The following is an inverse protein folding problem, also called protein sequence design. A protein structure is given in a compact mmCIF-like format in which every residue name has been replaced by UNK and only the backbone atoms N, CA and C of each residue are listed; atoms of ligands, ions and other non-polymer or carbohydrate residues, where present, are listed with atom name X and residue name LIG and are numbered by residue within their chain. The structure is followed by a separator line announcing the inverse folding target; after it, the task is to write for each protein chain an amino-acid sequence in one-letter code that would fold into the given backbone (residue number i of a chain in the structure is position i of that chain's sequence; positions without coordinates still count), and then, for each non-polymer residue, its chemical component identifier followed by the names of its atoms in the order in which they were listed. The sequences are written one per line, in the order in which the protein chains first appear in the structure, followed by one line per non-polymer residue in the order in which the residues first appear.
data_IF_334484338406
#
_entry.id   IF_334484338406
#
_cell.length_a   1.000
_cell.length_b   1.000
_cell.length_c   1.000
_cell.angle_alpha   90.00
_cell.angle_beta   90.00
_cell.angle_gamma   90.00
#
_symmetry.space_group_name_H-M   'P 1'
#
loop_
_entity.id
_entity.type
_entity.pdbx_description
1 polymer ?
#
# COMPACT_ATOMS: atom_id res chain seq x y z
N UNK A 1 19.45 12.67 -1.37
CA UNK A 1 19.09 11.36 0.32
C UNK A 1 18.64 10.13 0.62
N UNK A 2 17.05 10.74 0.66
CA UNK A 2 16.25 10.20 0.75
C UNK A 2 15.76 9.16 0.02
N UNK A 3 15.89 9.19 -1.51
CA UNK A 3 15.70 8.59 -2.83
C UNK A 3 16.57 7.24 -2.92
N UNK A 4 17.66 7.64 -2.78
CA UNK A 4 18.88 6.10 -2.35
C UNK A 4 18.42 5.16 -1.32
N UNK A 5 18.09 5.63 -0.23
CA UNK A 5 17.22 4.96 0.87
C UNK A 5 16.86 4.46 0.66
N UNK A 6 15.61 5.03 -0.07
CA UNK A 6 14.11 4.52 -0.15
C UNK A 6 14.22 3.27 -1.35
N UNK A 7 15.77 3.35 -2.08
CA UNK A 7 15.65 2.13 -2.91
C UNK A 7 16.27 0.98 -2.35
N UNK A 8 17.09 1.36 -1.57
CA UNK A 8 17.70 0.46 -0.56
C UNK A 8 16.74 -0.68 0.21
N UNK A 9 16.08 0.07 1.18
CA UNK A 9 14.96 -0.53 1.50
C UNK A 9 13.70 -1.08 0.62
N UNK A 10 13.70 -0.71 -0.67
CA UNK A 10 12.48 -1.42 -0.99
C UNK A 10 13.39 -2.69 -1.75
N UNK A 11 14.66 -2.70 -2.00
CA UNK A 11 15.24 -3.78 -2.26
C UNK A 11 15.71 -5.08 -1.35
N UNK A 12 15.82 -4.76 0.10
CA UNK A 12 15.56 -5.16 1.22
C UNK A 12 14.30 -6.24 0.51
N UNK A 13 13.16 -5.58 1.12
CA UNK A 13 11.80 -5.93 1.36
C UNK A 13 11.77 -7.13 0.55
N UNK A 14 12.10 -6.69 -1.13
CA UNK A 14 11.78 -7.61 -2.38
C UNK A 14 12.65 -9.07 -2.12
N UNK A 15 14.01 -8.78 -1.30
CA UNK A 15 14.69 -10.10 -1.29
C UNK A 15 13.63 -10.87 0.03
N UNK A 16 13.26 -10.93 0.85
CA UNK A 16 12.50 -11.21 1.74
C UNK A 16 11.39 -11.95 1.06
N UNK A 17 10.55 -11.19 0.82
CA UNK A 17 9.56 -11.15 0.70
C UNK A 17 9.26 -12.72 -1.13
N UNK A 18 8.67 -13.75 -0.70
CA UNK A 18 8.49 -15.16 -2.10
C UNK A 18 7.08 -14.81 -2.35
N UNK A 19 6.45 -13.75 -2.09
CA UNK A 19 4.61 -13.08 -2.09
C UNK A 19 5.00 -12.40 -3.33
N UNK A 20 3.84 -12.40 -3.69
CA UNK A 20 3.68 -10.87 -5.18
C UNK A 20 2.73 -9.90 -4.37
N UNK A 21 2.36 -9.97 -3.29
CA UNK A 21 1.37 -9.17 -1.88
C UNK A 21 2.37 -8.67 -0.93
N UNK A 22 2.88 -7.45 -1.34
CA UNK A 22 4.00 -7.07 0.35
C UNK A 22 2.68 -6.20 1.17
N UNK A 23 2.53 -6.06 2.00
CA UNK A 23 1.61 -5.37 2.85
C UNK A 23 2.51 -5.71 4.51
N UNK A 24 2.45 -4.05 4.97
CA UNK A 24 2.86 -3.77 5.91
C UNK A 24 2.59 -2.42 6.90
N UNK A 25 2.38 -1.96 8.24
CA UNK A 25 1.94 -1.28 8.53
C UNK A 25 3.56 -0.47 9.45
N UNK A 26 3.38 1.15 8.89
CA UNK A 26 4.62 1.74 9.64
C UNK A 26 4.06 2.46 11.02
N UNK A 27 5.24 2.97 11.63
CA UNK A 27 4.97 4.21 12.82
C UNK A 27 6.03 5.26 12.89
N UNK A 28 7.21 4.87 12.64
CA UNK A 28 8.10 5.40 11.97
C UNK A 28 8.34 6.47 10.51
N UNK A 29 7.56 6.64 10.07
CA UNK A 29 7.95 7.57 8.15
C UNK A 29 6.75 8.07 8.86
N UNK A 30 7.57 8.87 7.17
CA UNK A 30 6.10 10.01 6.51
C UNK A 30 5.55 9.16 5.44
N UNK A 31 4.02 10.22 4.95
CA UNK A 31 3.53 9.99 4.02
C UNK A 31 4.66 9.65 2.69
N UNK A 32 5.25 10.65 2.64
CA UNK A 32 6.28 10.86 1.34
C UNK A 32 7.22 9.54 1.27
N UNK A 33 7.47 9.11 2.60
CA UNK A 33 8.82 7.85 2.08
C UNK A 33 8.04 6.81 2.16
N UNK A 34 6.86 6.36 2.24
CA UNK A 34 6.25 5.11 2.59
C UNK A 34 5.44 5.25 1.01
N UNK A 35 5.49 6.55 0.48
CA UNK A 35 4.94 6.81 -1.22
C UNK A 35 6.48 6.26 -2.14
N UNK A 36 7.27 6.99 -1.33
CA UNK A 36 8.37 6.52 -2.46
C UNK A 36 8.89 4.96 -2.18
N UNK A 37 9.24 4.24 -1.24
CA UNK A 37 9.07 2.71 -1.24
C UNK A 37 7.93 1.94 -2.26
N UNK A 38 6.63 2.66 -2.01
CA UNK A 38 5.56 1.90 -2.75
C UNK A 38 6.18 1.85 -3.90
N UNK A 39 6.31 2.83 -4.78
CA UNK A 39 6.64 3.28 -6.40
C UNK A 39 8.02 2.64 -6.30
N UNK A 40 9.25 2.39 -5.58
CA UNK A 40 10.20 1.37 -5.74
C UNK A 40 10.08 0.22 -6.30
N UNK A 41 9.07 -0.30 -4.94
CA UNK A 41 8.83 -1.64 -5.61
C UNK A 41 8.41 -2.09 -6.54
N UNK A 42 7.11 -1.09 -6.82
CA UNK A 42 6.29 -1.40 -8.10
C UNK A 42 7.37 -1.64 -9.11
N UNK A 43 7.75 -0.66 -9.29
CA UNK A 43 9.12 -0.61 -10.79
C UNK A 43 9.58 -1.75 -10.77
N UNK A 44 10.11 -2.44 -9.54
CA UNK A 44 11.24 -3.34 -9.95
C UNK A 44 10.46 -4.64 -9.81
N UNK A 45 9.66 -5.33 -9.98
CA UNK A 45 9.04 -6.35 -10.55
C UNK A 45 7.73 -6.45 -10.82
N UNK A 46 7.02 -7.71 -10.46
CA UNK A 46 5.23 -7.76 -10.43
C UNK A 46 5.08 -8.16 -8.98
N UNK A 47 4.86 -6.92 -8.31
CA UNK A 47 4.22 -6.53 -6.81
C UNK A 47 2.56 -6.13 -6.83
N UNK A 48 2.15 -5.93 -5.79
CA UNK A 48 0.95 -5.61 -5.45
C UNK A 48 1.42 -4.87 -4.03
N UNK A 49 1.56 -3.58 -3.67
CA UNK A 49 2.09 -3.33 -2.46
C UNK A 49 1.32 -2.40 -1.90
N UNK A 50 0.62 -3.00 -0.32
CA UNK A 50 -0.12 -2.33 0.07
C UNK A 50 0.28 -1.75 1.90
N UNK A 51 0.65 -0.72 1.69
CA UNK A 51 1.35 0.04 2.72
C UNK A 51 0.23 1.10 3.87
N UNK A 52 0.17 0.67 5.26
CA UNK A 52 -0.33 0.89 5.91
C UNK A 52 0.66 2.11 6.71
N UNK A 53 0.48 3.73 7.40
CA UNK A 53 1.17 4.02 8.08
C UNK A 53 0.36 5.09 9.25
N UNK A 54 0.63 4.70 10.84
CA UNK A 54 0.22 5.09 11.40
C UNK A 54 0.60 6.86 11.81
N UNK A 55 -0.07 7.80 11.58
CA UNK A 55 0.89 9.34 12.07
C UNK A 55 0.32 9.61 12.99
N UNK A 56 0.61 10.75 13.22
CA UNK A 56 0.23 11.35 14.44
C UNK A 56 -1.40 12.21 14.39
N UNK A 57 -1.31 12.60 12.98
CA UNK A 57 -2.75 13.29 13.59
C UNK A 57 -3.75 12.29 12.56
N UNK A 58 -3.58 10.97 11.47
CA UNK A 58 -3.93 10.81 10.16
C UNK A 58 -3.02 9.51 10.46
N UNK A 59 -4.44 8.39 10.12
CA UNK A 59 -3.46 7.05 9.54
C UNK A 59 -3.57 7.17 7.74
N UNK A 60 -2.50 6.79 7.02
CA UNK A 60 -2.26 6.69 5.28
C UNK A 60 -2.46 5.49 5.50
N UNK A 61 -3.08 4.87 3.94
CA UNK A 61 -2.92 4.02 3.09
C UNK A 61 -2.16 4.25 1.92
N UNK A 62 -1.33 4.12 1.78
CA UNK A 62 -0.33 3.86 0.48
C UNK A 62 -0.31 2.49 -0.65
N UNK A 63 -1.61 2.40 -1.81
CA UNK A 63 -1.23 1.06 -2.37
C UNK A 63 -0.79 1.62 -3.72
N UNK A 64 -0.11 0.17 -4.08
CA UNK A 64 0.40 0.49 -5.62
C UNK A 64 0.57 -1.10 -6.39
N UNK A 65 0.78 -0.83 -7.47
CA UNK A 65 0.70 -2.18 -8.45
C UNK A 65 1.63 -2.12 -9.37
N UNK A 66 2.15 -3.02 -9.98
CA UNK A 66 2.67 -3.06 -10.73
C UNK A 66 2.34 -3.18 -12.22
N UNK A 67 3.00 -2.03 -13.71
CA UNK A 67 2.13 -2.08 -14.60
C UNK A 67 1.47 -3.28 -15.60
N UNK A 68 2.28 -4.80 -15.32
CA UNK A 68 2.07 -5.82 -15.48
C UNK A 68 1.16 -6.50 -15.01
N UNK A 69 0.35 -5.72 -13.51
CA UNK A 69 -0.75 -6.72 -12.75
C UNK A 69 -1.67 -6.28 -13.30
N UNK A 70 -2.77 -6.57 -14.16
CA UNK A 70 -4.03 -6.16 -14.70
C UNK A 70 -5.30 -6.10 -13.36
N UNK A 71 -4.79 -4.83 -12.43
CA UNK A 71 -5.78 -4.71 -11.29
C UNK A 71 -5.64 -3.19 -10.67
N UNK A 72 -7.22 -2.31 -11.03
CA UNK A 72 -7.29 -0.71 -10.95
C UNK A 72 -7.04 -0.72 -9.50
N UNK A 73 -6.02 -0.77 -8.81
CA UNK A 73 -5.77 0.22 -6.98
C UNK A 73 -7.41 0.93 -6.93
N UNK A 74 -7.93 1.70 -7.53
CA UNK A 74 -8.96 2.75 -7.21
C UNK A 74 -10.54 1.92 -6.80
N UNK A 75 -10.64 0.83 -6.92
CA UNK A 75 -11.46 -0.13 -6.71
C UNK A 75 -11.41 -0.28 -5.01
N UNK A 76 -10.21 -0.08 -4.80
CA UNK A 76 -10.03 -0.90 -3.37
C UNK A 76 -10.51 1.06 -2.27
N UNK A 77 -10.69 2.01 -2.88
CA UNK A 77 -11.10 3.49 -2.60
C UNK A 77 -12.41 2.86 -1.68
N UNK A 78 -13.28 3.04 -2.29
CA UNK A 78 -14.82 2.58 -1.24
C UNK A 78 -14.62 1.47 -0.27
N UNK A 79 -14.12 0.51 -0.32
CA UNK A 79 -13.24 -0.34 0.29
C UNK A 79 -13.21 -0.32 1.73
N UNK A 80 -12.11 0.78 1.56
CA UNK A 80 -11.29 1.39 3.24
C UNK A 80 -11.30 2.82 3.14
N UNK A 81 -11.95 3.29 2.72
CA UNK A 81 -11.88 4.77 2.99
C UNK A 81 -13.18 5.26 4.04
N UNK A 82 -14.25 4.01 3.82
CA UNK A 82 -15.35 4.34 4.86
C UNK A 82 -14.78 3.82 6.72
N UNK A 83 -13.40 2.76 6.34
CA UNK A 83 -13.01 2.20 7.89
C UNK A 83 -12.62 3.29 8.28
N UNK A 84 -11.96 4.42 7.51
CA UNK A 84 -10.74 4.88 8.07
C UNK A 84 -11.44 6.84 8.34
N UNK A 85 -12.63 6.62 7.79
CA UNK A 85 -12.90 8.35 7.89
C UNK A 85 -11.82 8.58 6.46
N UNK A 86 -11.60 8.33 5.82
CA UNK A 86 -10.65 8.68 4.89
C UNK A 86 -11.39 9.39 3.86
N UNK A 87 -10.05 10.54 3.13
CA UNK A 87 -10.35 11.01 1.64
C UNK A 87 -9.31 10.32 1.18
N UNK A 88 -9.43 10.69 -0.22
CA UNK A 88 -8.03 10.24 -1.06
C UNK A 88 -8.59 9.63 -2.76
N UNK A 89 -7.81 9.59 -3.44
CA UNK A 89 -7.56 8.03 -4.51
C UNK A 89 -6.41 8.66 -5.47
N UNK A 90 -6.54 8.45 -6.56
CA UNK A 90 -5.36 7.72 -7.66
C UNK A 90 -5.72 7.90 -8.98
N UNK A 91 -4.77 6.87 -9.40
CA UNK A 91 -4.89 6.46 -10.79
C UNK A 91 -5.04 4.91 -10.91
N UNK A 92 -4.76 4.09 -11.29
CA UNK A 92 -4.84 2.67 -11.84
C UNK A 92 -3.99 2.22 -10.80
N UNK A 93 -2.81 2.32 -10.87
CA UNK A 93 -1.37 2.21 -10.45
C UNK A 93 -1.15 2.50 -8.75
N UNK A 94 -2.01 3.48 -8.74
CA UNK A 94 -1.23 3.69 -7.59
C UNK A 94 -2.49 4.76 -6.19
N UNK A 95 -2.99 4.51 -5.39
CA UNK A 95 -3.91 5.05 -4.61
C UNK A 95 -3.21 5.30 -3.63
N UNK A 96 -3.84 6.98 -2.68
CA UNK A 96 -3.44 7.25 -1.66
C UNK A 96 -4.48 7.48 -1.02
N UNK A 97 -4.71 7.83 0.52
CA UNK A 97 -5.78 8.17 1.15
C UNK A 97 -5.24 8.20 2.82
N UNK A 98 -5.72 9.34 3.50
CA UNK A 98 -5.58 9.68 4.36
C UNK A 98 -6.50 9.69 5.15
N UNK A 99 -7.04 9.24 6.46
CA UNK A 99 -7.90 9.44 7.26
C UNK A 99 -7.97 9.48 8.78
N UNK A 100 -8.88 9.52 9.62
CA UNK A 100 -9.06 9.93 11.16
C UNK A 100 -8.68 9.16 11.82
N UNK A 101 -9.66 8.13 11.56
CA UNK A 101 -9.65 6.88 12.51
C UNK A 101 -8.62 5.70 12.12
N UNK A 102 -6.96 6.39 12.88
CA UNK A 102 -6.01 5.36 13.19
C UNK A 102 -5.95 3.86 13.77
N UNK A 103 -6.55 3.98 14.47
CA UNK A 103 -7.00 2.81 14.79
C UNK A 103 -7.65 1.18 14.51
N UNK A 104 -8.49 1.80 13.00
CA UNK A 104 -9.24 0.98 12.36
C UNK A 104 -8.10 0.54 11.10
N UNK A 105 -6.93 1.68 10.78
CA UNK A 105 -5.94 1.49 10.02
C UNK A 105 -5.32 -0.34 9.33
N UNK A 106 -5.38 -1.15 10.81
CA UNK A 106 -4.46 -2.37 10.23
C UNK A 106 -6.13 -3.20 9.86
N UNK A 107 -7.40 -3.12 10.23
CA UNK A 107 -8.45 -3.44 9.61
C UNK A 107 -8.68 -2.98 7.97
N UNK A 108 -8.54 -1.89 7.87
CA UNK A 108 -8.37 -1.37 6.35
C UNK A 108 -7.56 -2.08 5.42
N UNK A 109 -6.17 -2.27 6.40
CA UNK A 109 -5.64 -2.76 5.16
C UNK A 109 -5.73 -4.29 4.66
N UNK A 110 -5.91 -4.82 6.08
CA UNK A 110 -6.89 -6.33 5.72
C UNK A 110 -7.20 -6.38 4.97
N UNK A 111 -8.66 -5.78 4.86
CA UNK A 111 -9.54 -5.59 3.84
C UNK A 111 -9.08 -5.48 2.34
N UNK A 112 -8.26 -4.56 1.99
CA UNK A 112 -7.47 -4.46 1.05
C UNK A 112 -6.70 -5.77 0.79
N UNK A 113 -6.43 -5.93 1.47
CA UNK A 113 -5.57 -7.27 1.51
C UNK A 113 -6.28 -8.55 0.45
N UNK A 114 -7.20 -8.43 1.44
CA UNK A 114 -8.64 -9.74 0.97
C UNK A 114 -8.93 -9.41 -0.51
N UNK A 115 -9.18 -7.98 -0.95
CA UNK A 115 -9.60 -7.90 -2.04
C UNK A 115 -8.62 -8.08 -3.11
N UNK A 116 -7.17 -7.80 -2.97
CA UNK A 116 -6.46 -8.58 -4.19
C UNK A 116 -6.09 -9.91 -4.05
N UNK A 117 -5.97 -10.12 -2.97
CA UNK A 117 -5.62 -11.90 -3.10
C UNK A 117 -6.74 -12.45 -3.99
N UNK A 118 -7.99 -11.80 -3.45
CA UNK A 118 -8.96 -12.48 -4.13
C UNK A 118 -9.15 -12.11 -5.95
N UNK A 119 -8.70 -10.64 -6.01
CA UNK A 119 -8.41 -10.53 -7.62
C UNK A 119 -7.06 -11.39 -8.18
N UNK A 120 -6.50 -11.59 -7.29
CA UNK A 120 -5.34 -12.70 -7.86
C UNK A 120 -5.47 -14.22 -8.00
N UNK A 121 -6.63 -14.54 -7.60
CA UNK A 121 -7.22 -16.20 -7.62
C UNK A 121 -5.81 -16.82 -6.79
N UNK A 122 -5.54 -16.04 -5.95
CA UNK A 122 -4.51 -16.52 -4.33
C UNK A 122 -5.97 -17.18 -3.45
N UNK A 123 -7.26 -17.34 -3.13
CA UNK A 123 -8.04 -17.81 -2.46
C UNK A 123 -7.51 -19.62 -2.45
N UNK A 124 -7.15 -19.97 -1.23
CA UNK A 124 -7.49 -21.35 -0.87
C UNK A 124 -8.75 -21.77 -0.05
#
# INVERSE_FOLDING_TARGET
MQEKIAQYEAQEIIQETKEKIIKELFVDKTPEEVRFLVLNIIRKGDFVVLFGLKGEERGHLILGCSENINIDMREIVPLVSPLIKGKGGGRSSLVEIAGEEIENLEQALERAFEFIKKKMGLDL
#
